data_IF_124223163374
#
_entry.id   IF_124223163374
#
_cell.length_a   1.000
_cell.length_b   1.000
_cell.length_c   1.000
_cell.angle_alpha   90.00
_cell.angle_beta   90.00
_cell.angle_gamma   90.00
#
_symmetry.space_group_name_H-M   'P 1'
#
loop_
_entity.id
_entity.type
_entity.pdbx_description
1 polymer ?
#
# COMPACT_ATOMS: atom_id res chain seq x y z
N UNK A 1 31.95 -33.58 -72.86
CA UNK A 1 31.33 -32.00 -72.77
C UNK A 1 31.98 -31.06 -72.27
N UNK A 2 31.99 -29.77 -72.33
CA UNK A 2 32.33 -28.77 -71.74
C UNK A 2 31.87 -28.80 -70.20
N UNK A 3 32.92 -29.05 -69.30
CA UNK A 3 32.80 -29.61 -67.70
C UNK A 3 32.55 -28.25 -67.00
N UNK A 4 33.01 -27.22 -67.99
CA UNK A 4 32.23 -25.81 -67.25
C UNK A 4 30.65 -25.47 -67.20
N UNK A 5 30.31 -25.61 -68.59
CA UNK A 5 29.08 -25.56 -69.15
C UNK A 5 28.00 -26.39 -68.35
N UNK A 6 28.91 -28.01 -68.32
CA UNK A 6 27.70 -29.34 -67.27
C UNK A 6 27.99 -28.58 -65.69
N UNK A 7 28.73 -28.11 -65.24
CA UNK A 7 28.53 -27.86 -63.75
C UNK A 7 27.74 -26.21 -63.41
N UNK A 8 28.15 -25.41 -64.55
CA UNK A 8 27.20 -24.14 -64.48
C UNK A 8 25.67 -24.51 -64.35
N UNK A 9 25.35 -25.83 -65.08
CA UNK A 9 24.04 -25.61 -65.50
C UNK A 9 23.39 -26.70 -64.10
N UNK A 10 24.19 -27.56 -63.36
CA UNK A 10 24.01 -28.38 -62.62
C UNK A 10 24.15 -27.22 -61.07
N UNK A 11 24.77 -26.22 -60.98
CA UNK A 11 24.93 -25.19 -60.51
C UNK A 11 23.21 -24.65 -60.17
N UNK A 12 22.97 -24.03 -61.24
CA UNK A 12 21.49 -23.57 -61.30
C UNK A 12 20.48 -24.61 -61.35
N UNK A 13 20.43 -25.91 -61.01
CA UNK A 13 19.28 -27.04 -60.69
C UNK A 13 19.15 -27.18 -59.79
N UNK A 14 21.04 -27.28 -58.54
CA UNK A 14 20.71 -27.39 -57.52
C UNK A 14 21.07 -25.51 -56.21
N UNK A 15 20.95 -24.96 -57.36
CA UNK A 15 21.27 -23.54 -56.65
C UNK A 15 22.55 -23.62 -55.59
N UNK A 16 23.57 -24.11 -56.35
CA UNK A 16 24.87 -24.30 -55.94
C UNK A 16 26.00 -23.39 -55.69
N UNK A 17 27.12 -22.94 -55.49
CA UNK A 17 27.92 -22.26 -56.24
C UNK A 17 28.81 -23.18 -56.97
N UNK A 18 29.76 -22.36 -57.76
CA UNK A 18 30.51 -22.74 -58.97
C UNK A 18 31.82 -22.28 -58.40
N UNK A 19 32.85 -23.36 -58.57
CA UNK A 19 34.43 -23.05 -58.47
C UNK A 19 35.05 -23.66 -59.25
N UNK A 20 35.89 -22.87 -60.03
CA UNK A 20 36.92 -23.22 -61.46
C UNK A 20 38.12 -23.68 -60.79
N UNK A 21 38.72 -22.71 -59.68
CA UNK A 21 39.72 -23.08 -59.28
C UNK A 21 39.88 -23.08 -57.69
N UNK A 22 41.33 -23.27 -57.48
CA UNK A 22 41.75 -23.92 -56.36
C UNK A 22 41.20 -22.34 -55.51
N UNK A 23 41.24 -21.15 -55.73
CA UNK A 23 41.37 -20.11 -54.52
C UNK A 23 39.59 -19.60 -54.58
N UNK A 24 38.71 -20.04 -55.92
CA UNK A 24 37.28 -19.58 -55.70
C UNK A 24 36.96 -21.16 -54.47
N UNK A 25 37.62 -22.15 -54.97
CA UNK A 25 36.77 -23.87 -53.87
C UNK A 25 37.37 -23.07 -52.36
N UNK A 26 38.62 -22.76 -52.21
CA UNK A 26 39.29 -22.19 -51.06
C UNK A 26 38.04 -21.10 -50.36
N UNK A 27 37.90 -19.79 -50.89
CA UNK A 27 37.27 -19.02 -50.43
C UNK A 27 35.99 -19.59 -50.23
N UNK A 28 35.45 -20.19 -51.08
CA UNK A 28 34.07 -20.84 -50.86
C UNK A 28 33.45 -21.63 -49.84
N UNK A 29 34.49 -22.13 -49.62
CA UNK A 29 34.56 -23.41 -47.97
C UNK A 29 34.71 -22.57 -46.92
N UNK A 30 35.78 -21.69 -46.91
CA UNK A 30 36.30 -20.79 -45.79
C UNK A 30 34.81 -20.24 -44.94
N UNK A 31 33.63 -19.97 -46.50
CA UNK A 31 32.52 -18.76 -46.39
C UNK A 31 31.39 -19.80 -45.72
N UNK A 32 31.42 -20.92 -46.03
CA UNK A 32 30.49 -22.24 -45.60
C UNK A 32 31.09 -22.26 -43.94
N UNK A 33 32.29 -22.70 -43.83
CA UNK A 33 32.79 -22.59 -42.51
C UNK A 33 32.19 -21.89 -41.63
N UNK A 34 32.87 -20.44 -41.84
CA UNK A 34 32.32 -19.16 -41.68
C UNK A 34 31.03 -19.12 -40.94
N UNK A 35 29.88 -19.53 -42.07
CA UNK A 35 28.92 -19.46 -42.11
C UNK A 35 27.96 -20.50 -41.04
N UNK A 36 28.47 -21.95 -41.20
CA UNK A 36 27.91 -22.91 -40.23
C UNK A 36 28.55 -22.97 -38.61
N UNK A 37 29.70 -21.92 -38.37
CA UNK A 37 29.70 -21.49 -36.62
C UNK A 37 28.71 -20.67 -36.81
N UNK A 38 28.54 -19.71 -37.53
CA UNK A 38 27.63 -18.77 -36.96
C UNK A 38 26.37 -19.49 -36.82
N UNK A 39 25.94 -20.34 -37.89
CA UNK A 39 24.72 -20.99 -37.64
C UNK A 39 24.45 -21.98 -36.36
N UNK A 40 25.60 -22.38 -35.64
CA UNK A 40 25.28 -23.35 -34.37
C UNK A 40 25.82 -23.05 -32.99
N UNK A 41 25.61 -21.38 -32.91
CA UNK A 41 25.83 -20.34 -32.00
C UNK A 41 24.77 -20.20 -31.09
N UNK A 42 23.40 -21.21 -31.19
CA UNK A 42 22.80 -21.46 -30.22
C UNK A 42 21.52 -22.60 -30.66
N UNK A 43 20.61 -23.02 -29.81
CA UNK A 43 19.49 -23.96 -29.77
C UNK A 43 18.54 -23.36 -30.53
N UNK A 44 18.32 -24.19 -31.69
CA UNK A 44 17.31 -24.00 -32.91
C UNK A 44 15.58 -23.79 -32.51
N UNK A 45 15.49 -24.47 -31.40
CA UNK A 45 14.34 -24.24 -30.63
C UNK A 45 13.72 -23.04 -30.63
N UNK A 46 14.05 -21.87 -30.08
CA UNK A 46 14.42 -20.78 -29.47
C UNK A 46 14.22 -19.70 -30.65
N UNK A 47 14.82 -19.46 -31.76
CA UNK A 47 14.91 -19.24 -33.07
C UNK A 47 13.50 -19.92 -33.62
N UNK A 48 13.26 -20.57 -34.01
CA UNK A 48 12.16 -20.77 -34.70
C UNK A 48 10.74 -20.25 -33.70
N UNK A 49 10.52 -20.16 -32.43
CA UNK A 49 9.47 -19.71 -31.89
C UNK A 49 10.24 -18.09 -32.04
N UNK A 50 10.65 -17.50 -31.78
CA UNK A 50 11.24 -16.20 -32.17
C UNK A 50 11.29 -15.79 -34.00
N UNK A 51 10.77 -16.45 -35.07
CA UNK A 51 11.13 -16.43 -36.33
C UNK A 51 9.45 -16.40 -36.64
N UNK A 52 8.81 -17.63 -36.24
CA UNK A 52 7.33 -17.58 -36.01
C UNK A 52 6.52 -16.51 -35.10
N UNK A 53 6.96 -15.40 -34.37
CA UNK A 53 6.52 -14.68 -34.09
C UNK A 53 7.09 -13.13 -34.78
N UNK A 54 8.33 -13.00 -35.76
CA UNK A 54 8.97 -12.23 -36.55
C UNK A 54 7.63 -10.60 -36.87
N UNK A 55 6.36 -11.54 -37.71
CA UNK A 55 5.73 -9.94 -37.98
C UNK A 55 5.40 -9.63 -36.83
N UNK A 56 4.96 -9.96 -35.99
CA UNK A 56 4.59 -9.13 -33.98
C UNK A 56 5.81 -8.29 -33.71
N UNK A 57 7.04 -9.18 -34.15
CA UNK A 57 8.03 -8.18 -33.00
C UNK A 57 8.06 -6.67 -34.42
N UNK A 58 8.28 -7.14 -35.32
CA UNK A 58 8.48 -6.16 -36.36
C UNK A 58 7.20 -5.38 -36.60
N UNK A 59 5.88 -5.15 -35.93
CA UNK A 59 4.69 -4.36 -35.97
C UNK A 59 4.92 -3.47 -34.74
N UNK A 60 5.15 -4.52 -33.51
CA UNK A 60 5.59 -3.36 -32.23
C UNK A 60 7.11 -2.55 -32.22
N UNK A 61 7.76 -3.01 -33.03
CA UNK A 61 8.83 -2.22 -33.30
C UNK A 61 8.14 -1.29 -34.25
N UNK A 62 7.44 -1.23 -35.13
CA UNK A 62 7.18 -0.17 -35.98
C UNK A 62 5.91 1.25 -35.76
N UNK A 63 5.13 0.04 -34.78
CA UNK A 63 4.17 0.69 -33.43
C UNK A 63 4.40 1.83 -32.29
N UNK A 64 5.87 1.72 -31.87
CA UNK A 64 6.11 2.74 -31.43
C UNK A 64 7.95 2.66 -31.56
N UNK A 65 8.03 3.74 -32.36
CA UNK A 65 9.26 4.20 -33.00
C UNK A 65 9.92 3.76 -31.99
N UNK A 66 11.27 3.34 -32.05
CA UNK A 66 12.45 3.20 -30.99
C UNK A 66 12.48 4.58 -30.44
N UNK A 67 12.56 4.74 -29.36
CA UNK A 67 13.50 6.06 -28.94
C UNK A 67 14.58 5.78 -28.90
N UNK A 68 15.13 6.72 -29.41
CA UNK A 68 16.53 7.46 -29.16
C UNK A 68 17.28 7.81 -27.87
N UNK A 69 18.71 6.67 -27.28
CA UNK A 69 19.22 6.66 -26.34
C UNK A 69 19.73 8.20 -26.02
N UNK A 70 19.44 9.25 -26.69
CA UNK A 70 19.44 10.79 -26.58
C UNK A 70 18.30 11.38 -26.01
N UNK A 71 16.94 10.30 -26.86
CA UNK A 71 15.58 10.78 -26.32
C UNK A 71 15.15 10.50 -24.70
N UNK A 72 15.91 8.87 -24.67
CA UNK A 72 15.87 8.51 -23.28
C UNK A 72 16.44 9.14 -22.04
N UNK A 73 17.31 9.71 -22.62
CA UNK A 73 18.43 10.42 -21.77
C UNK A 73 17.73 11.60 -21.33
N UNK A 74 17.13 12.26 -22.50
CA UNK A 74 16.30 13.65 -22.36
C UNK A 74 14.95 13.40 -21.04
N UNK A 75 14.31 12.19 -21.34
CA UNK A 75 13.38 12.30 -21.06
C UNK A 75 13.44 12.45 -19.39
N UNK A 76 14.83 10.90 -19.33
CA UNK A 76 14.89 11.15 -17.81
C UNK A 76 15.21 12.55 -16.99
N UNK A 77 15.70 13.22 -17.93
CA UNK A 77 16.69 14.65 -17.21
C UNK A 77 15.13 15.61 -17.39
N UNK A 78 14.29 15.44 -18.18
CA UNK A 78 13.47 16.42 -17.77
C UNK A 78 12.33 15.84 -16.36
N UNK A 79 12.50 14.70 -16.74
CA UNK A 79 11.33 13.92 -15.77
C UNK A 79 12.13 14.33 -14.20
N UNK A 80 13.11 14.52 -14.02
CA UNK A 80 14.23 14.86 -12.54
C UNK A 80 13.75 16.05 -12.67
N UNK A 81 13.86 16.98 -13.63
CA UNK A 81 13.68 18.42 -13.51
C UNK A 81 12.51 19.01 -13.10
N UNK A 82 11.20 18.01 -13.62
CA UNK A 82 9.72 18.64 -13.23
C UNK A 82 9.52 18.00 -11.46
N UNK A 83 10.30 16.98 -10.87
CA UNK A 83 9.94 16.66 -9.57
C UNK A 83 10.81 17.59 -8.79
N UNK A 84 12.22 17.90 -9.21
CA UNK A 84 12.64 19.15 -8.62
C UNK A 84 12.02 20.38 -8.41
N UNK A 85 11.54 20.66 -9.96
CA UNK A 85 10.54 22.15 -9.52
C UNK A 85 9.52 22.09 -8.57
N UNK A 86 9.05 20.68 -8.85
CA UNK A 86 7.67 20.15 -7.50
C UNK A 86 8.22 20.83 -6.27
N UNK A 87 9.48 20.21 -6.27
CA UNK A 87 9.78 20.25 -4.65
C UNK A 87 10.12 21.55 -4.43
N UNK A 88 10.48 22.26 -4.72
CA UNK A 88 11.06 23.55 -5.14
C UNK A 88 9.97 24.62 -5.01
N UNK A 89 9.37 24.32 -6.04
CA UNK A 89 7.70 25.31 -5.61
C UNK A 89 7.04 24.24 -4.29
N UNK A 90 6.54 23.48 -3.65
CA UNK A 90 6.08 23.03 -2.37
C UNK A 90 6.95 23.63 -1.12
N UNK A 91 8.37 23.45 -1.04
CA UNK A 91 9.10 24.41 -0.16
C UNK A 91 9.00 25.56 -0.61
N UNK A 92 9.30 26.24 -1.11
CA UNK A 92 8.96 27.97 -1.26
C UNK A 92 7.32 28.23 -0.75
N UNK A 93 6.37 27.54 -1.17
CA UNK A 93 5.16 28.01 -0.87
C UNK A 93 4.97 27.99 0.97
N UNK A 94 5.34 26.54 1.10
CA UNK A 94 5.12 26.36 2.76
C UNK A 94 6.44 27.14 3.80
N UNK A 95 6.98 27.84 2.87
CA UNK A 95 7.92 28.32 3.78
C UNK A 95 7.68 30.00 3.97
N UNK A 96 6.86 30.50 2.45
CA UNK A 96 6.09 31.55 2.42
C UNK A 96 4.89 31.64 2.95
N UNK A 97 3.82 30.51 3.28
CA UNK A 97 2.97 30.22 4.65
C UNK A 97 3.59 30.49 6.09
N UNK A 98 4.43 29.60 6.11
CA UNK A 98 5.27 29.72 7.45
C UNK A 98 5.49 31.06 8.04
N UNK A 99 5.92 32.50 7.17
CA UNK A 99 6.87 33.26 7.15
C UNK A 99 5.19 34.79 7.46
N UNK A 100 4.18 34.22 6.58
CA UNK A 100 3.40 35.08 6.75
C UNK A 100 2.27 34.32 7.87
N UNK A 101 2.12 33.69 8.46
CA UNK A 101 1.45 32.99 9.82
C UNK A 101 2.41 33.30 10.91
N UNK A 102 3.51 33.51 10.91
CA UNK A 102 4.54 33.75 12.03
C UNK A 102 4.02 35.44 12.19
N UNK A 103 3.78 36.23 11.09
CA UNK A 103 3.99 37.86 10.79
C UNK A 103 2.54 38.04 11.58
N UNK A 104 1.62 37.43 10.87
CA UNK A 104 0.30 37.80 11.26
C UNK A 104 -0.05 37.42 12.84
N UNK A 105 0.23 36.26 13.40
CA UNK A 105 0.26 35.83 14.41
C UNK A 105 0.90 36.90 15.76
N UNK A 106 2.33 37.50 15.02
CA UNK A 106 2.37 38.50 15.70
C UNK A 106 2.28 39.90 15.71
N UNK A 107 0.98 39.77 14.77
CA UNK A 107 0.42 41.08 15.05
C UNK A 107 -1.50 41.43 14.99
N UNK A 108 -1.70 40.03 15.33
CA UNK A 108 -3.51 39.87 15.86
C UNK A 108 -3.26 39.98 17.54
N UNK A 109 -3.35 41.07 18.19
CA UNK A 109 -3.86 41.10 19.54
C UNK A 109 -5.32 40.63 20.01
N UNK A 110 -6.21 40.33 18.93
CA UNK A 110 -7.91 39.76 19.24
C UNK A 110 -8.25 38.89 18.62
N UNK A 111 -7.53 37.99 17.63
CA UNK A 111 -8.36 36.56 17.19
C UNK A 111 -8.23 35.44 17.80
N UNK A 112 -9.51 34.73 17.41
CA UNK A 112 -9.98 33.63 17.89
C UNK A 112 -9.12 32.88 17.73
N UNK A 113 -8.22 32.14 18.57
CA UNK A 113 -7.09 31.42 18.43
C UNK A 113 -7.14 29.93 17.82
N UNK A 114 -6.31 29.93 16.38
CA UNK A 114 -6.56 28.90 15.79
C UNK A 114 -6.83 27.43 16.48
N UNK A 115 -5.92 27.15 17.75
CA UNK A 115 -5.97 25.80 18.19
C UNK A 115 -7.51 25.92 19.61
N UNK A 116 -8.08 27.32 19.91
CA UNK A 116 -8.96 26.91 20.13
C UNK A 116 -10.41 26.59 19.45
N UNK A 117 -10.60 27.07 18.35
CA UNK A 117 -11.37 26.30 17.06
C UNK A 117 -11.25 24.91 17.23
N UNK A 118 -9.91 24.36 16.79
CA UNK A 118 -8.99 22.84 16.84
C UNK A 118 -9.91 22.22 17.58
N UNK A 119 -10.14 22.73 19.09
CA UNK A 119 -10.26 22.07 20.24
C UNK A 119 -11.30 21.76 20.53
N UNK A 120 -11.53 22.71 20.34
CA UNK A 120 -13.44 22.94 20.27
C UNK A 120 -14.17 21.81 18.99
N UNK A 121 -13.59 21.45 18.17
CA UNK A 121 -14.11 20.82 17.03
C UNK A 121 -14.04 19.59 17.53
N UNK A 122 -12.71 18.83 18.28
CA UNK A 122 -12.05 18.12 18.53
C UNK A 122 -13.22 17.28 19.76
N UNK A 123 -13.41 18.20 20.59
CA UNK A 123 -14.37 17.96 21.72
C UNK A 123 -15.99 17.48 21.40
N UNK A 124 -16.38 17.77 20.00
CA UNK A 124 -17.38 17.75 19.19
C UNK A 124 -17.38 16.44 19.06
N UNK A 125 -16.21 16.04 18.31
CA UNK A 125 -16.34 14.43 17.79
C UNK A 125 -15.62 13.30 18.23
N UNK A 126 -15.42 13.78 19.40
CA UNK A 126 -14.73 12.98 20.53
C UNK A 126 -15.74 12.51 21.25
N UNK A 127 -16.73 13.39 21.48
CA UNK A 127 -18.31 13.00 22.12
C UNK A 127 -19.03 12.41 21.28
N UNK A 128 -19.23 12.83 20.07
CA UNK A 128 -19.86 12.02 18.94
C UNK A 128 -19.69 10.92 18.97
N UNK A 129 -18.48 10.15 18.78
CA UNK A 129 -17.84 9.34 19.04
C UNK A 129 -18.16 8.49 20.34
N UNK A 130 -17.90 8.90 21.19
CA UNK A 130 -18.61 8.33 22.42
C UNK A 130 -20.17 7.89 22.41
N UNK A 131 -20.75 8.56 22.31
CA UNK A 131 -22.57 8.34 21.89
C UNK A 131 -22.06 7.02 21.10
N UNK A 132 -21.66 7.02 19.71
CA UNK A 132 -21.74 6.04 19.00
C UNK A 132 -21.50 4.61 19.56
N UNK A 133 -20.22 4.75 20.69
CA UNK A 133 -19.52 3.46 21.13
C UNK A 133 -20.51 2.64 22.48
N UNK A 134 -21.16 3.84 23.05
CA UNK A 134 -22.55 3.61 24.19
C UNK A 134 -23.57 2.70 23.29
N UNK A 135 -24.11 3.22 22.33
CA UNK A 135 -24.85 2.71 20.83
C UNK A 135 -24.55 1.77 20.33
N UNK A 136 -23.33 0.99 20.08
CA UNK A 136 -22.67 0.06 19.56
C UNK A 136 -23.08 -1.02 20.97
N UNK A 137 -22.46 -0.44 22.07
CA UNK A 137 -22.20 -1.68 23.47
C UNK A 137 -23.91 -1.74 24.18
N UNK A 138 -24.85 -0.82 23.72
CA UNK A 138 -26.40 -1.22 23.56
C UNK A 138 -26.93 -2.16 23.19
N UNK A 139 -26.56 -1.78 21.32
CA UNK A 139 -26.82 -2.94 20.49
C UNK A 139 -25.84 -4.41 20.93
N UNK A 140 -24.47 -4.42 21.15
CA UNK A 140 -24.35 -5.70 21.95
C UNK A 140 -25.00 -6.76 22.71
N UNK A 141 -25.31 -5.56 23.26
CA UNK A 141 -25.87 -6.29 24.57
C UNK A 141 -27.48 -6.72 23.91
N UNK A 142 -28.22 -6.95 22.76
CA UNK A 142 -29.43 -7.64 22.47
C UNK A 142 -30.58 -6.72 22.60
N UNK A 143 -31.45 -7.38 22.18
CA UNK A 143 -32.92 -6.78 22.43
C UNK A 143 -33.25 -7.19 23.75
N UNK A 144 -34.30 -6.43 24.42
CA UNK A 144 -34.44 -6.50 25.95
C UNK A 144 -35.35 -7.37 25.85
N UNK A 145 -35.00 -9.14 26.59
CA UNK A 145 -36.01 -9.67 26.99
C UNK A 145 -37.60 -9.60 27.02
N UNK A 146 -38.49 -10.06 26.74
CA UNK A 146 -39.80 -9.68 26.98
C UNK A 146 -40.21 -9.75 28.39
N UNK A 147 -40.35 -8.87 29.67
CA UNK A 147 -41.35 -8.98 30.23
C UNK A 147 -41.62 -10.17 31.13
N UNK A 148 -42.03 -11.29 31.71
CA UNK A 148 -42.57 -12.68 31.84
C UNK A 148 -44.08 -11.96 32.26
N UNK A 149 -43.96 -10.80 32.93
CA UNK A 149 -45.65 -10.05 33.33
C UNK A 149 -46.22 -9.59 32.02
N UNK A 150 -45.93 -9.62 30.71
CA UNK A 150 -46.61 -9.43 29.76
C UNK A 150 -46.48 -10.41 28.65
N UNK A 151 -46.15 -12.19 29.40
CA UNK A 151 -46.50 -13.48 28.94
C UNK A 151 -47.84 -13.87 29.14
N UNK A 152 -48.79 -13.67 30.54
CA UNK A 152 -49.69 -14.00 31.00
C UNK A 152 -51.14 -13.17 30.82
N UNK A 153 -51.47 -12.83 29.50
CA UNK A 153 -52.48 -12.10 28.56
C UNK A 153 -52.75 -13.42 28.07
N UNK A 154 -53.15 -14.62 28.64
CA UNK A 154 -53.86 -15.50 27.76
C UNK A 154 -55.35 -15.07 27.63
N UNK A 155 -56.00 -15.70 26.77
CA UNK A 155 -57.05 -15.35 25.87
C UNK A 155 -58.22 -15.78 26.70
N UNK A 156 -58.72 -15.18 27.85
CA UNK A 156 -59.50 -15.84 28.84
C UNK A 156 -60.73 -14.75 28.80
N UNK A 157 -62.17 -14.65 28.35
CA UNK A 157 -62.73 -13.54 28.20
C UNK A 157 -63.34 -12.85 29.92
N UNK A 158 -63.15 -11.87 29.89
CA UNK A 158 -64.41 -11.02 30.64
C UNK A 158 -64.94 -9.97 29.72
N UNK A 159 -66.09 -10.41 29.00
CA UNK A 159 -67.53 -9.65 28.81
C UNK A 159 -67.65 -8.50 30.19
N UNK A 160 -67.55 -7.30 29.95
CA UNK A 160 -68.01 -6.44 30.87
C UNK A 160 -68.33 -5.01 30.01
N UNK A 161 -69.78 -4.90 29.47
CA UNK A 161 -69.47 -3.50 29.09
C UNK A 161 -70.37 -2.36 29.49
N UNK A 162 -69.46 -1.75 30.24
CA UNK A 162 -69.93 0.06 30.41
C UNK A 162 -69.01 0.72 31.04
N UNK A 163 -68.44 1.69 30.75
CA UNK A 163 -68.63 3.14 30.47
C UNK A 163 -67.51 3.62 29.11
N UNK A 164 -67.61 4.37 28.53
CA UNK A 164 -68.06 5.61 28.06
C UNK A 164 -67.38 6.70 29.08
N UNK A 165 -66.05 7.20 28.81
CA UNK A 165 -65.66 8.49 29.17
C UNK A 165 -64.74 9.17 28.17
N UNK A 166 -65.05 10.14 27.41
CA UNK A 166 -63.95 10.89 26.34
C UNK A 166 -63.08 12.11 27.59
N UNK A 167 -61.75 11.96 27.74
CA UNK A 167 -61.52 13.40 28.02
C UNK A 167 -60.10 13.26 28.99
N UNK A 168 -59.22 13.17 28.22
CA UNK A 168 -57.77 14.17 28.31
C UNK A 168 -56.33 13.45 28.42
N UNK A 169 -55.80 14.10 27.10
CA UNK A 169 -54.36 14.22 27.26
C UNK A 169 -53.19 14.79 28.66
N UNK A 170 -52.95 13.33 28.75
CA UNK A 170 -51.89 13.77 30.32
C UNK A 170 -50.67 14.08 29.56
N UNK A 171 -50.06 15.05 29.59
CA UNK A 171 -48.20 15.39 29.14
C UNK A 171 -47.51 14.22 30.01
N UNK A 172 -46.63 13.22 29.74
CA UNK A 172 -45.85 12.46 30.11
C UNK A 172 -44.47 12.85 30.85
N UNK A 173 -44.46 14.13 31.25
CA UNK A 173 -43.07 14.92 31.30
C UNK A 173 -42.86 15.21 32.69
N UNK A 174 -43.65 15.06 33.89
CA UNK A 174 -43.75 15.38 35.37
C UNK A 174 -44.34 14.22 36.15
N UNK A 175 -42.88 13.25 36.50
CA UNK A 175 -42.97 12.74 37.93
C UNK A 175 -42.35 11.27 37.87
N UNK A 176 -40.75 11.91 37.58
CA UNK A 176 -39.69 10.56 38.13
C UNK A 176 -39.22 10.80 39.45
N UNK A 177 -38.91 10.29 40.45
CA UNK A 177 -38.35 10.40 41.64
C UNK A 177 -36.74 11.25 41.77
N UNK A 178 -36.45 12.25 42.03
CA UNK A 178 -35.38 12.62 42.61
C UNK A 178 -34.55 11.94 43.41
N UNK A 179 -33.79 10.75 43.01
CA UNK A 179 -32.55 10.36 43.77
C UNK A 179 -31.75 11.17 43.99
N UNK A 180 -31.59 11.43 45.42
CA UNK A 180 -30.17 12.76 45.34
C UNK A 180 -29.31 12.11 45.37
N UNK A 181 -28.82 13.00 44.39
CA UNK A 181 -27.05 12.77 43.72
C UNK A 181 -26.82 13.17 44.70
N UNK A 182 -25.15 12.27 45.09
CA UNK A 182 -24.34 12.31 45.67
C UNK A 182 -23.45 13.35 45.25
N UNK A 183 -23.75 14.56 45.46
CA UNK A 183 -22.31 15.62 45.38
C UNK A 183 -21.25 15.42 45.71
N UNK A 184 -21.51 14.80 46.79
CA UNK A 184 -20.09 14.50 47.86
C UNK A 184 -18.74 14.04 47.48
N UNK A 185 -19.45 12.80 47.16
CA UNK A 185 -18.83 11.51 46.23
C UNK A 185 -17.83 12.67 45.13
N UNK A 186 -18.51 13.33 44.18
CA UNK A 186 -17.82 13.74 42.82
C UNK A 186 -17.01 14.65 44.04
N UNK A 187 -17.20 15.64 44.33
CA UNK A 187 -15.87 16.34 44.86
C UNK A 187 -15.23 15.75 45.74
N UNK A 188 -14.94 14.63 46.25
CA UNK A 188 -13.69 13.48 46.58
C UNK A 188 -13.00 13.59 45.29
N UNK A 189 -13.18 13.26 44.11
CA UNK A 189 -12.83 12.50 42.92
C UNK A 189 -12.34 13.55 42.48
N UNK A 190 -12.98 15.10 42.06
CA UNK A 190 -12.11 16.15 41.76
C UNK A 190 -11.29 16.62 42.62
N UNK A 191 -11.23 16.32 43.91
CA UNK A 191 -9.57 16.55 44.26
C UNK A 191 -8.62 16.07 44.50
N UNK A 192 -8.90 14.55 44.11
CA UNK A 192 -7.95 13.99 43.70
C UNK A 192 -7.53 13.82 42.56
N UNK A 193 -8.27 14.34 41.58
CA UNK A 193 -7.61 14.11 40.13
C UNK A 193 -6.82 15.59 40.09
N UNK A 194 -7.19 17.01 40.82
CA UNK A 194 -6.73 18.14 40.63
C UNK A 194 -5.12 17.82 41.44
N UNK A 195 -4.80 17.00 42.59
CA UNK A 195 -3.92 16.74 43.15
C UNK A 195 -2.75 16.41 42.29
N UNK A 196 -3.43 15.06 41.66
CA UNK A 196 -2.78 14.13 40.71
C UNK A 196 -1.96 15.24 39.59
N UNK A 197 -3.13 15.94 39.02
CA UNK A 197 -2.44 16.96 38.10
C UNK A 197 -1.08 17.74 37.98
N UNK A 198 -1.68 18.41 39.43
CA UNK A 198 -0.60 19.41 39.38
C UNK A 198 0.49 18.64 40.26
N UNK A 199 0.74 16.89 40.87
CA UNK A 199 1.98 16.52 40.82
C UNK A 199 3.03 16.45 39.87
N UNK A 200 2.10 15.81 38.86
CA UNK A 200 2.41 15.58 37.36
C UNK A 200 2.74 16.65 36.73
N UNK A 201 2.48 17.57 36.69
CA UNK A 201 2.58 19.10 35.95
C UNK A 201 4.13 19.38 37.07
N UNK A 202 4.12 19.39 37.87
CA UNK A 202 5.37 19.88 39.02
C UNK A 202 6.57 18.80 38.56
N UNK A 203 6.35 17.28 38.76
CA UNK A 203 7.19 16.00 37.87
C UNK A 203 7.35 16.73 37.04
N UNK A 204 6.93 17.06 35.78
CA UNK A 204 7.33 17.23 34.27
C UNK A 204 8.41 18.22 34.36
N UNK A 205 8.21 19.39 34.69
CA UNK A 205 8.53 21.02 34.82
C UNK A 205 10.33 20.36 35.40
N UNK A 206 9.81 19.60 36.55
CA UNK A 206 11.56 18.92 37.14
C UNK A 206 12.13 18.29 36.25
N UNK A 207 12.10 17.49 35.90
CA UNK A 207 12.18 16.40 34.58
C UNK A 207 13.05 17.58 33.16
N UNK A 208 12.16 17.99 32.83
CA UNK A 208 12.81 19.05 31.52
C UNK A 208 13.66 20.37 32.62
N UNK A 209 13.19 21.02 33.48
CA UNK A 209 14.43 21.19 33.71
C UNK A 209 15.75 21.03 34.63
N UNK A 210 16.59 19.79 34.72
CA UNK A 210 16.95 18.80 34.69
C UNK A 210 17.64 18.30 32.89
N UNK A 211 16.85 17.93 32.64
CA UNK A 211 17.21 17.65 31.23
C UNK A 211 17.51 19.20 30.67
N UNK A 212 17.91 20.00 31.03
CA UNK A 212 18.05 21.83 30.51
C UNK A 212 19.67 21.92 31.10
N UNK A 213 20.05 21.13 31.62
CA UNK A 213 21.10 21.38 32.51
C UNK A 213 21.05 22.94 33.75
N UNK A 214 19.96 23.23 34.75
CA UNK A 214 20.09 23.52 35.09
C UNK A 214 20.41 22.95 36.30
N UNK A 215 20.72 23.75 37.46
CA UNK A 215 21.32 22.88 38.69
C UNK A 215 20.67 22.04 39.25
N UNK A 216 21.31 20.86 39.52
CA UNK A 216 20.19 19.74 40.16
C UNK A 216 19.21 20.19 41.35
N UNK A 217 19.81 21.39 42.40
CA UNK A 217 19.22 21.95 42.75
C UNK A 217 18.03 22.47 42.85
N UNK A 218 17.78 23.13 41.51
CA UNK A 218 16.32 23.38 41.69
C UNK A 218 15.26 22.95 40.81
N UNK A 219 15.74 21.93 40.18
CA UNK A 219 15.06 20.47 40.06
C UNK A 219 14.49 19.96 40.91
N UNK A 220 15.13 19.29 41.70
CA UNK A 220 14.89 19.02 42.97
C UNK A 220 14.19 19.74 44.27
N UNK A 221 13.94 21.45 43.98
CA UNK A 221 13.38 22.07 44.61
C UNK A 221 12.08 22.17 44.06
N UNK A 222 11.96 22.14 42.37
CA UNK A 222 10.66 22.08 42.33
C UNK A 222 9.27 21.00 42.51
N UNK A 223 10.18 19.72 42.54
CA UNK A 223 9.64 18.24 42.75
C UNK A 223 9.25 18.29 44.43
N UNK A 224 10.10 19.02 45.12
CA UNK A 224 10.24 19.23 46.58
C UNK A 224 8.00 20.33 46.99
N UNK A 225 8.52 21.42 46.53
CA UNK A 225 7.20 22.33 45.67
C UNK A 225 5.77 21.38 45.53
N UNK A 226 6.17 20.77 44.55
CA UNK A 226 4.68 19.94 44.03
C UNK A 226 4.22 19.15 44.82
N UNK A 227 5.16 18.03 46.23
CA UNK A 227 4.65 17.42 46.86
C UNK A 227 4.14 18.10 48.06
N UNK A 228 4.84 19.01 48.24
CA UNK A 228 4.40 20.02 49.30
C UNK A 228 2.74 20.38 49.29
N UNK A 229 2.93 20.82 48.00
CA UNK A 229 0.86 21.42 47.34
C UNK A 229 0.37 20.36 47.22
N UNK A 230 0.64 19.31 46.85
CA UNK A 230 -0.35 18.02 46.97
C UNK A 230 -0.22 17.47 48.14
N UNK A 231 0.60 17.58 48.91
CA UNK A 231 0.06 17.09 50.51
C UNK A 231 -0.89 17.87 51.14
N UNK A 232 -0.32 19.72 51.18
CA UNK A 232 -1.56 20.33 52.02
C UNK A 232 -2.82 20.42 51.57
N UNK A 233 -3.07 20.47 49.79
CA UNK A 233 -4.27 19.78 48.96
C UNK A 233 -5.18 18.21 50.10
N UNK A 234 -4.65 17.71 50.07
CA UNK A 234 -4.86 16.57 50.38
C UNK A 234 -5.54 16.16 52.49
N UNK A 235 -4.46 17.41 53.24
CA UNK A 235 -4.34 17.53 54.62
C UNK A 235 -5.82 18.50 54.79
N UNK A 236 -5.57 19.78 53.85
CA UNK A 236 -6.82 20.40 53.90
C UNK A 236 -8.05 19.71 53.95
N UNK A 237 -8.27 18.62 52.99
CA UNK A 237 -9.26 17.96 52.95
C UNK A 237 -9.87 17.61 54.45
N UNK A 238 -8.85 16.43 54.94
CA UNK A 238 -9.07 15.44 55.94
C UNK A 238 -9.53 16.19 57.50
N UNK A 239 -9.44 17.31 57.64
CA UNK A 239 -9.34 17.83 58.92
C UNK A 239 -11.20 17.95 59.04
N UNK A 240 -12.19 17.81 58.13
CA UNK A 240 -13.60 18.07 58.35
C UNK A 240 -13.62 16.99 57.73
N UNK A 241 -13.66 15.73 57.95
CA UNK A 241 -14.28 14.36 57.77
C UNK A 241 -13.90 13.00 59.09
N UNK A 242 -13.60 13.56 60.10
CA UNK A 242 -12.85 12.62 61.39
C UNK A 242 -14.24 11.82 62.24
N UNK A 243 -15.58 12.22 61.51
CA UNK A 243 -16.37 11.64 62.10
C UNK A 243 -17.25 10.56 61.45
N UNK A 244 -16.30 10.34 60.04
CA UNK A 244 -17.32 9.00 59.01
C UNK A 244 -16.36 7.57 58.84
N UNK A 245 -15.41 7.64 59.68
CA UNK A 245 -14.13 6.70 59.32
C UNK A 245 -14.54 5.20 60.31
N UNK A 246 -15.23 5.43 61.12
CA UNK A 246 -15.99 4.79 62.06
C UNK A 246 -16.53 3.42 60.92
N UNK A 247 -17.98 3.71 60.24
CA UNK A 247 -18.54 2.77 59.58
C UNK A 247 -18.08 2.41 57.77
N UNK A 248 -16.72 2.93 57.61
CA UNK A 248 -15.92 2.57 56.34
C UNK A 248 -15.41 1.27 56.30
N UNK A 249 -15.16 0.92 58.05
CA UNK A 249 -13.92 -0.56 57.80
C UNK A 249 -15.11 -1.88 57.72
N UNK A 250 -16.13 -1.63 58.16
CA UNK A 250 -17.48 -2.99 57.81
C UNK A 250 -17.85 -3.23 56.31
N UNK A 251 -17.45 -2.39 55.83
CA UNK A 251 -17.66 -2.72 54.34
C UNK A 251 -16.74 -2.59 53.04
N UNK A 252 -15.39 -2.24 53.56
CA UNK A 252 -14.15 -2.49 52.86
C UNK A 252 -14.07 -4.54 53.25
N UNK A 253 -14.07 -4.79 54.57
CA UNK A 253 -14.07 -6.72 54.68
C UNK A 253 -14.94 -7.13 53.73
N UNK A 254 -15.63 -6.58 53.41
CA UNK A 254 -17.17 -7.42 52.80
C UNK A 254 -16.51 -7.91 50.77
N UNK A 255 -15.69 -7.05 50.55
CA UNK A 255 -15.31 -6.44 49.10
C UNK A 255 -14.26 -7.58 48.89
N UNK A 256 -13.01 -7.41 50.17
CA UNK A 256 -12.10 -8.38 50.30
C UNK A 256 -12.27 -9.92 49.66
N UNK A 257 -13.82 -10.63 50.04
CA UNK A 257 -13.75 -12.16 50.32
C UNK A 257 -14.57 -12.41 49.30
N UNK A 258 -15.10 -11.09 48.13
CA UNK A 258 -16.14 -11.93 47.09
C UNK A 258 -14.48 -11.82 46.30
N UNK A 259 -13.35 -11.22 46.21
CA UNK A 259 -12.40 -11.19 45.17
C UNK A 259 -11.83 -12.63 44.78
N UNK A 260 -11.48 -12.94 46.25
CA UNK A 260 -10.77 -14.40 46.53
C UNK A 260 -12.10 -15.74 46.11
N UNK A 261 -13.30 -15.72 45.78
CA UNK A 261 -13.88 -16.43 45.11
C UNK A 261 -14.17 -16.68 43.81
N UNK A 262 -13.65 -15.31 43.04
CA UNK A 262 -13.69 -15.51 40.93
C UNK A 262 -12.74 -15.35 40.55
N UNK A 263 -11.17 -15.26 41.39
CA UNK A 263 -10.03 -15.42 40.66
C UNK A 263 -9.12 -16.78 40.19
N UNK A 264 -9.49 -17.60 40.40
CA UNK A 264 -8.83 -19.32 40.23
C UNK A 264 -9.64 -20.12 40.14
N UNK A 265 -9.94 -20.04 38.62
CA UNK A 265 -9.67 -21.29 37.79
C UNK A 265 -9.91 -20.88 35.81
N UNK A 266 -8.56 -21.00 36.00
CA UNK A 266 -8.58 -21.96 34.48
C UNK A 266 -7.06 -21.33 33.71
N UNK A 267 -6.50 -22.31 33.71
CA UNK A 267 -5.42 -22.96 32.61
C UNK A 267 -4.42 -24.21 33.79
N UNK A 268 -4.57 -25.46 33.37
CA UNK A 268 -5.30 -25.96 32.57
C UNK A 268 -4.22 -27.69 32.95
N UNK A 269 -4.97 -28.78 32.54
CA UNK A 269 -4.20 -29.71 31.97
C UNK A 269 -5.17 -30.84 31.67
N UNK A 270 -5.91 -31.62 30.40
CA UNK A 270 -6.05 -32.48 30.00
C UNK A 270 -5.05 -33.75 30.45
N UNK A 271 -5.90 -34.70 31.12
CA UNK A 271 -5.16 -36.16 31.01
C UNK A 271 -5.97 -37.43 31.30
N UNK A 272 -6.27 -38.07 29.77
CA UNK A 272 -7.35 -39.33 30.29
C UNK A 272 -6.66 -40.62 30.91
N UNK A 273 -7.30 -41.27 30.88
CA UNK A 273 -7.84 -42.45 31.29
C UNK A 273 -8.23 -42.95 32.80
N UNK A 274 -9.54 -43.16 33.00
CA UNK A 274 -9.81 -45.15 33.48
C UNK A 274 -10.23 -45.50 34.77
N UNK A 275 -11.38 -46.30 34.51
CA UNK A 275 -11.95 -47.38 35.20
C UNK A 275 -12.67 -46.86 36.83
N UNK A 276 -13.81 -47.14 37.14
CA UNK A 276 -14.15 -48.21 37.84
C UNK A 276 -14.89 -47.75 38.93
N UNK A 277 -16.23 -47.94 38.72
CA UNK A 277 -16.98 -48.37 40.25
C UNK A 277 -17.36 -47.24 41.08
N UNK A 278 -18.62 -47.14 42.03
CA UNK A 278 -19.73 -48.25 42.19
C UNK A 278 -20.72 -47.70 43.13
N UNK A 279 -22.15 -48.03 42.85
CA UNK A 279 -22.95 -47.97 44.17
C UNK A 279 -23.00 -46.66 45.18
N UNK A 280 -23.65 -45.70 45.10
CA UNK A 280 -24.38 -44.78 46.22
C UNK A 280 -25.51 -44.29 45.95
N UNK A 281 -26.67 -44.51 45.91
CA UNK A 281 -27.79 -43.96 46.76
C UNK A 281 -28.41 -42.76 47.02
N UNK A 282 -29.33 -42.20 45.83
CA UNK A 282 -30.18 -41.28 46.40
C UNK A 282 -30.26 -40.21 47.52
N UNK A 283 -30.15 -39.25 46.46
CA UNK A 283 -30.66 -38.11 46.77
C UNK A 283 -31.34 -37.15 45.91
N UNK A 284 -32.77 -36.68 46.15
CA UNK A 284 -33.65 -35.46 45.92
C UNK A 284 -32.87 -34.64 44.88
N UNK A 285 -32.90 -34.59 44.07
CA UNK A 285 -32.89 -33.41 43.35
C UNK A 285 -33.17 -32.08 43.83
N UNK A 286 -32.30 -31.27 44.01
CA UNK A 286 -33.35 -29.58 44.04
C UNK A 286 -33.83 -28.76 42.93
N UNK A 287 -34.45 -28.37 42.66
CA UNK A 287 -34.75 -27.22 41.32
C UNK A 287 -33.61 -26.06 41.18
N UNK A 288 -32.61 -26.55 40.58
CA UNK A 288 -31.01 -25.65 40.70
C UNK A 288 -31.05 -24.66 39.39
N UNK A 289 -32.26 -25.57 38.35
CA UNK A 289 -32.21 -24.54 37.01
C UNK A 289 -33.20 -23.12 37.11
N UNK A 290 -33.57 -22.24 38.27
CA UNK A 290 -34.17 -20.75 38.21
C UNK A 290 -33.06 -19.75 38.58
N UNK A 291 -32.30 -20.71 39.60
CA UNK A 291 -31.35 -19.70 39.89
C UNK A 291 -30.44 -18.74 39.03
N UNK A 292 -30.02 -19.72 38.54
CA UNK A 292 -29.25 -19.71 37.00
C UNK A 292 -29.02 -18.25 36.43
N UNK A 293 -30.43 -18.40 35.83
CA UNK A 293 -31.57 -17.61 34.64
C UNK A 293 -31.44 -16.14 35.36
N UNK A 294 -31.92 -15.84 36.84
CA UNK A 294 -31.92 -14.98 37.41
C UNK A 294 -30.81 -14.05 37.42
N UNK A 295 -30.17 -14.85 37.99
CA UNK A 295 -28.27 -14.11 37.72
C UNK A 295 -27.61 -13.90 36.44
N UNK A 296 -28.29 -14.39 35.16
CA UNK A 296 -28.02 -13.45 34.13
C UNK A 296 -28.49 -12.77 33.43
N UNK A 297 -29.73 -12.86 34.23
CA UNK A 297 -31.06 -11.65 33.88
C UNK A 297 -30.73 -10.30 34.80
N UNK A 298 -30.44 -10.41 35.88
CA UNK A 298 -29.94 -9.49 36.46
C UNK A 298 -28.33 -8.68 36.33
N UNK A 299 -27.69 -9.86 36.01
CA UNK A 299 -26.04 -8.92 35.30
C UNK A 299 -26.36 -8.40 34.11
N UNK A 300 -26.98 -8.85 33.61
CA UNK A 300 -27.59 -8.38 31.90
C UNK A 300 -28.00 -6.64 32.01
N UNK A 301 -29.30 -6.66 33.32
CA UNK A 301 -29.94 -5.13 33.72
C UNK A 301 -28.60 -4.66 34.24
N UNK A 302 -27.68 -4.96 34.87
CA UNK A 302 -26.76 -4.20 35.98
C UNK A 302 -26.18 -3.41 35.06
N UNK A 303 -25.48 -4.56 33.46
CA UNK A 303 -24.47 -3.91 32.24
C UNK A 303 -25.49 -3.16 31.33
N UNK A 304 -27.09 -2.58 31.24
CA UNK A 304 -27.50 -2.29 30.38
C UNK A 304 -27.57 -0.49 31.14
N UNK A 305 -28.17 -0.77 32.75
CA UNK A 305 -27.89 0.83 33.67
C UNK A 305 -26.43 1.57 32.82
N UNK A 306 -25.48 0.79 33.44
CA UNK A 306 -23.97 1.39 33.27
C UNK A 306 -24.06 1.75 31.73
N UNK A 307 -24.52 1.36 30.45
CA UNK A 307 -24.26 1.59 29.34
C UNK A 307 -25.13 2.43 28.83
N UNK A 308 -26.30 2.59 29.66
CA UNK A 308 -26.85 3.61 29.41
C UNK A 308 -26.88 4.73 30.38
N UNK A 309 -26.90 4.51 31.61
CA UNK A 309 -25.88 6.03 31.96
C UNK A 309 -24.94 6.90 31.40
N UNK A 310 -23.81 5.62 30.94
CA UNK A 310 -22.36 6.15 29.84
C UNK A 310 -23.19 6.75 28.62
N UNK A 311 -24.16 6.19 27.91
CA UNK A 311 -24.63 6.95 26.93
C UNK A 311 -25.33 7.94 27.57
N UNK A 312 -26.18 8.62 28.41
CA UNK A 312 -26.56 10.07 29.00
C UNK A 312 -25.84 10.60 29.08
N UNK A 313 -24.31 10.46 29.80
CA UNK A 313 -23.08 10.79 30.16
C UNK A 313 -22.95 11.57 28.83
N UNK A 314 -22.53 10.86 27.72
CA UNK A 314 -22.09 11.11 26.20
C UNK A 314 -22.85 11.87 25.81
N UNK A 315 -24.13 11.58 25.50
CA UNK A 315 -24.98 12.92 24.80
C UNK A 315 -24.97 14.53 25.72
N UNK A 316 -24.86 14.43 26.89
CA UNK A 316 -24.63 15.49 27.45
C UNK A 316 -23.80 16.24 27.37
N UNK A 317 -22.05 15.42 26.93
CA UNK A 317 -21.13 16.05 26.23
C UNK A 317 -21.47 16.36 25.29
N UNK A 318 -22.09 15.52 24.26
CA UNK A 318 -22.41 16.17 23.02
C UNK A 318 -22.87 17.66 22.74
N UNK A 319 -23.97 17.85 23.57
CA UNK A 319 -24.91 18.76 23.81
C UNK A 319 -23.92 20.36 24.35
N UNK A 320 -23.00 19.87 25.44
CA UNK A 320 -22.00 20.63 26.30
C UNK A 320 -20.83 21.40 24.71
N UNK A 321 -20.69 20.24 24.40
CA UNK A 321 -19.60 20.28 22.93
C UNK A 321 -20.51 21.28 21.79
N UNK A 322 -21.56 20.87 21.35
CA UNK A 322 -22.07 21.52 20.41
C UNK A 322 -22.19 23.03 20.84
N UNK A 323 -23.09 23.38 21.95
CA UNK A 323 -23.12 24.74 22.66
C UNK A 323 -22.15 25.22 22.43
N UNK A 324 -20.73 25.12 22.79
CA UNK A 324 -19.24 25.66 22.79
C UNK A 324 -18.69 25.72 21.24
N UNK A 325 -19.04 24.86 20.77
CA UNK A 325 -18.79 25.46 19.02
C UNK A 325 -19.36 25.91 18.55
N UNK A 326 -20.93 26.52 18.56
CA UNK A 326 -21.84 27.41 17.78
C UNK A 326 -21.67 28.58 18.82
N UNK A 327 -20.76 28.49 20.04
CA UNK A 327 -20.21 29.69 20.40
C UNK A 327 -19.36 31.14 19.92
N UNK A 328 -18.50 29.47 19.53
CA UNK A 328 -17.00 29.67 18.67
C UNK A 328 -17.33 30.36 17.39
N UNK A 329 -17.55 29.16 16.55
CA UNK A 329 -17.64 29.12 15.35
C UNK A 329 -18.95 29.52 14.54
N UNK A 330 -19.54 29.79 15.28
CA UNK A 330 -21.02 29.80 14.75
C UNK A 330 -22.25 28.35 14.70
N UNK A 331 -23.53 28.63 14.55
CA UNK A 331 -24.58 27.46 14.59
C UNK A 331 -24.35 26.55 13.38
N UNK A 332 -24.34 27.85 12.01
CA UNK A 332 -24.22 27.25 10.80
C UNK A 332 -22.94 26.26 10.74
N UNK A 333 -22.22 26.31 11.05
CA UNK A 333 -20.50 25.42 11.19
C UNK A 333 -20.18 23.98 11.19
N UNK A 334 -19.69 23.42 10.61
CA UNK A 334 -19.26 22.03 10.72
C UNK A 334 -18.43 21.72 11.34
N UNK A 335 -18.03 21.48 12.68
CA UNK A 335 -17.18 20.71 13.08
C UNK A 335 -16.06 19.74 12.43
N UNK A 336 -16.82 19.10 11.56
CA UNK A 336 -15.75 18.68 10.57
C UNK A 336 -14.66 18.98 9.59
N UNK A 337 -15.22 20.12 9.72
CA UNK A 337 -14.24 21.05 8.46
C UNK A 337 -13.93 22.25 9.19
N UNK A 338 -12.94 22.22 10.31
CA UNK A 338 -12.46 23.25 11.16
C UNK A 338 -11.97 24.14 10.52
N UNK A 339 -11.45 23.76 9.98
CA UNK A 339 -10.13 24.91 8.77
C UNK A 339 -11.03 25.59 7.87
N UNK A 340 -11.81 25.18 7.45
CA UNK A 340 -13.26 26.30 6.95
C UNK A 340 -13.71 27.58 8.09
N UNK A 341 -13.93 27.31 9.24
CA UNK A 341 -13.96 27.68 10.13
C UNK A 341 -13.10 28.98 10.64
N UNK A 342 -11.63 28.43 10.57
CA UNK A 342 -10.64 29.42 10.92
C UNK A 342 -9.83 30.23 9.91
N UNK A 343 -10.08 29.59 8.87
CA UNK A 343 -10.37 30.65 7.22
C UNK A 343 -11.25 31.53 7.61
N UNK A 344 -12.87 31.16 8.05
CA UNK A 344 -13.53 32.35 7.87
C UNK A 344 -14.04 32.98 9.19
N UNK A 345 -13.17 33.15 10.08
CA UNK A 345 -12.84 33.84 11.23
C UNK A 345 -11.74 34.89 11.29
N UNK A 346 -10.54 34.17 10.50
CA UNK A 346 -9.23 34.95 10.32
C UNK A 346 -9.06 35.15 8.56
N UNK A 347 -10.23 36.41 8.30
CA UNK A 347 -9.46 37.06 6.83
C UNK A 347 -7.71 36.85 6.30
N UNK A 348 -7.02 37.42 7.61
CA UNK A 348 -5.44 37.31 7.09
C UNK A 348 -4.78 35.65 6.66
N UNK A 349 -5.52 34.68 7.51
CA UNK A 349 -5.38 33.76 6.82
C UNK A 349 -5.75 33.53 5.16
N UNK A 350 -6.81 33.56 4.97
CA UNK A 350 -7.40 33.55 3.63
C UNK A 350 -6.47 34.78 2.77
N UNK A 351 -5.87 35.38 3.24
CA UNK A 351 -5.21 36.54 2.36
C UNK A 351 -3.97 36.37 2.61
N UNK A 352 -3.29 35.18 3.13
CA UNK A 352 -2.16 34.55 3.32
C UNK A 352 -1.82 33.45 1.89
N UNK A 353 -3.00 32.62 1.70
CA UNK A 353 -2.91 32.19 1.14
C UNK A 353 -3.09 32.27 -0.30
N UNK A 354 -3.54 33.56 -0.60
CA UNK A 354 -3.79 33.91 -1.62
C UNK A 354 -2.52 34.99 -2.31
N UNK A 355 -1.72 35.52 -0.98
CA UNK A 355 -0.66 36.28 -1.07
C UNK A 355 0.28 35.45 -1.20
N UNK A 356 0.42 33.69 -0.55
CA UNK A 356 1.73 33.38 -0.96
C UNK A 356 1.58 32.75 -2.61
N UNK A 357 0.57 33.12 -3.17
CA UNK A 357 0.10 32.66 -4.46
C UNK A 357 0.43 33.99 -5.41
N UNK A 358 0.07 35.34 -4.64
CA UNK A 358 0.52 36.37 -5.58
C UNK A 358 1.87 37.06 -5.11
N UNK A 359 2.93 35.94 -4.42
CA UNK A 359 4.32 36.53 -4.41
C UNK A 359 4.97 36.34 -5.82
N UNK A 360 5.92 37.52 -5.87
CA UNK A 360 6.95 37.16 -7.11
C UNK A 360 7.92 36.28 -7.22
N UNK A 361 8.40 35.49 -6.09
CA UNK A 361 9.05 34.35 -6.08
C UNK A 361 8.35 33.19 -6.34
N UNK A 362 7.11 33.06 -5.42
CA UNK A 362 5.96 31.64 -5.79
C UNK A 362 5.72 31.96 -7.40
N UNK A 363 5.61 32.81 -7.65
CA UNK A 363 4.98 32.86 -9.07
C UNK A 363 6.17 32.67 -10.07
N UNK A 364 7.35 32.56 -9.76
CA UNK A 364 8.60 33.05 -10.65
C UNK A 364 8.69 31.40 -10.96
N UNK A 365 8.62 30.92 -9.32
CA UNK A 365 8.97 29.26 -9.52
C UNK A 365 7.97 28.39 -10.08
N UNK A 366 6.36 28.94 -9.70
CA UNK A 366 5.20 28.22 -10.50
C UNK A 366 5.14 28.40 -11.72
N UNK A 367 5.97 29.46 -12.96
CA UNK A 367 6.17 29.48 -13.95
C UNK A 367 7.05 28.54 -14.18
N UNK A 368 8.14 28.52 -13.28
CA UNK A 368 9.08 27.20 -13.91
C UNK A 368 8.63 25.96 -14.07
N UNK A 369 7.89 25.63 -12.65
CA UNK A 369 7.48 24.28 -12.79
C UNK A 369 6.79 24.56 -14.24
N UNK A 370 5.48 25.10 -14.78
CA UNK A 370 4.78 25.31 -15.30
C UNK A 370 5.50 24.91 -16.34
N UNK A 371 6.42 25.46 -17.16
CA UNK A 371 7.16 25.54 -17.65
C UNK A 371 8.07 24.06 -17.81
N UNK A 372 8.71 23.54 -17.02
CA UNK A 372 9.05 22.17 -17.00
C UNK A 372 7.70 21.18 -17.17
N UNK A 373 6.96 21.13 -16.50
CA UNK A 373 5.79 20.26 -16.89
C UNK A 373 5.23 20.29 -18.70
N UNK A 374 5.38 21.36 -19.21
CA UNK A 374 4.63 21.79 -20.89
C UNK A 374 5.88 21.04 -21.50
N UNK A 375 7.32 20.94 -21.27
CA UNK A 375 7.92 20.53 -21.65
C UNK A 375 8.02 19.02 -21.55
N UNK A 376 8.19 18.65 -20.03
CA UNK A 376 7.27 16.97 -19.83
C UNK A 376 6.66 16.73 -20.82
N UNK A 377 5.20 17.06 -21.00
CA UNK A 377 3.98 16.91 -21.62
C UNK A 377 4.83 16.58 -22.85
N UNK A 378 5.28 17.88 -23.68
CA UNK A 378 5.64 17.37 -25.16
C UNK A 378 6.42 16.25 -25.46
N UNK A 379 7.54 16.01 -24.78
CA UNK A 379 8.31 14.97 -24.67
C UNK A 379 7.23 13.49 -24.85
N UNK A 380 7.00 13.93 -23.69
CA UNK A 380 5.36 12.27 -23.07
C UNK A 380 4.85 12.04 -24.75
N UNK A 381 4.43 13.00 -25.33
CA UNK A 381 3.46 12.87 -26.49
C UNK A 381 4.23 12.69 -27.56
N UNK A 382 5.43 13.18 -27.98
CA UNK A 382 6.47 12.73 -29.01
C UNK A 382 7.12 11.34 -28.26
N UNK A 383 7.00 10.66 -27.20
CA UNK A 383 6.85 9.17 -27.30
C UNK A 383 5.70 8.39 -27.36
N UNK A 384 4.94 9.26 -28.04
CA UNK A 384 3.12 8.62 -28.67
C UNK A 384 2.49 7.78 -27.59
N UNK A 385 2.72 8.84 -26.82
CA UNK A 385 2.00 8.75 -25.49
C UNK A 385 0.76 10.44 -25.00
N UNK A 386 -0.62 10.09 -25.00
CA UNK A 386 -1.63 11.37 -25.06
C UNK A 386 -1.34 12.11 -23.43
N UNK A 387 -1.72 11.33 -22.65
CA UNK A 387 -1.46 11.98 -21.70
C UNK A 387 -0.03 11.75 -20.69
N UNK A 388 0.47 12.74 -20.18
CA UNK A 388 1.57 12.45 -19.14
C UNK A 388 1.21 12.38 -18.00
N UNK A 389 2.08 11.29 -17.18
CA UNK A 389 1.66 11.54 -15.59
C UNK A 389 1.35 12.47 -15.02
N UNK A 390 0.70 12.43 -13.68
CA UNK A 390 1.35 13.83 -12.47
C UNK A 390 2.41 12.87 -12.16
N UNK A 391 2.75 13.86 -11.50
CA UNK A 391 4.06 14.36 -10.54
C UNK A 391 4.53 13.07 -9.91
N UNK A 392 3.47 12.43 -9.01
CA UNK A 392 3.98 11.07 -7.77
C UNK A 392 3.77 9.60 -8.66
N UNK A 393 3.49 10.18 -9.72
CA UNK A 393 3.41 8.24 -10.86
C UNK A 393 4.52 8.66 -11.78
N UNK A 394 5.25 9.78 -12.08
CA UNK A 394 6.17 9.77 -13.19
C UNK A 394 7.20 9.21 -13.15
N UNK A 395 8.03 9.02 -12.54
CA UNK A 395 8.79 7.50 -12.19
C UNK A 395 8.66 6.33 -12.38
N UNK A 396 7.79 6.20 -12.17
CA UNK A 396 6.77 4.58 -12.08
C UNK A 396 6.64 4.47 -13.75
N UNK A 397 5.64 5.40 -14.10
CA UNK A 397 5.17 5.12 -15.84
C UNK A 397 6.52 5.35 -16.50
N UNK A 398 7.39 5.95 -16.39
CA UNK A 398 8.91 6.37 -16.94
C UNK A 398 9.62 4.91 -17.07
N UNK A 399 10.17 4.72 -15.79
CA UNK A 399 10.26 3.13 -15.98
C UNK A 399 9.78 2.06 -16.67
N UNK A 400 8.38 2.20 -16.18
CA UNK A 400 7.52 0.98 -17.07
C UNK A 400 7.89 1.55 -18.75
N UNK A 401 7.90 2.49 -19.04
CA UNK A 401 7.94 2.75 -20.65
C UNK A 401 9.37 2.25 -21.26
N UNK A 402 9.83 2.44 -20.30
CA UNK A 402 11.55 2.56 -20.80
C UNK A 402 11.89 0.78 -20.67
N UNK A 403 11.25 0.23 -19.54
CA UNK A 403 11.19 -1.25 -19.74
C UNK A 403 10.36 -1.64 -20.95
N UNK A 404 9.68 -1.39 -21.41
CA UNK A 404 8.58 -1.91 -22.45
C UNK A 404 9.76 -1.53 -23.70
N UNK A 405 9.84 -0.60 -23.92
CA UNK A 405 10.98 0.13 -24.98
C UNK A 405 11.74 -1.06 -25.13
N UNK A 406 12.81 -1.29 -23.86
CA UNK A 406 14.22 -2.29 -23.87
C UNK A 406 13.45 -3.30 -24.12
N UNK A 407 12.64 -4.01 -24.00
CA UNK A 407 11.97 -5.14 -24.35
C UNK A 407 12.03 -5.80 -25.58
N UNK A 408 10.97 -4.55 -26.21
CA UNK A 408 11.16 -4.51 -27.54
C UNK A 408 12.08 -4.15 -28.35
N UNK A 409 12.91 -3.75 -27.87
CA UNK A 409 14.72 -3.76 -28.83
C UNK A 409 15.18 -4.84 -28.21
N UNK A 410 15.36 -5.27 -27.55
CA UNK A 410 16.02 -6.67 -27.09
C UNK A 410 15.10 -8.05 -28.11
N UNK A 411 14.15 -7.55 -28.11
CA UNK A 411 13.15 -8.84 -29.03
C UNK A 411 13.75 -8.54 -30.71
N UNK A 412 13.57 -7.32 -31.04
CA UNK A 412 14.07 -6.72 -32.29
C UNK A 412 15.66 -7.36 -32.70
N UNK A 413 16.80 -7.37 -31.76
CA UNK A 413 17.85 -7.56 -31.85
C UNK A 413 18.01 -9.37 -31.99
N UNK A 414 17.39 -9.51 -30.99
CA UNK A 414 17.20 -10.74 -31.06
C UNK A 414 16.47 -11.54 -32.07
N UNK A 415 15.70 -11.06 -32.77
CA UNK A 415 14.97 -11.54 -34.27
C UNK A 415 15.93 -11.50 -35.04
N UNK A 416 16.76 -10.16 -35.34
CA UNK A 416 18.21 -9.76 -36.47
C UNK A 416 19.22 -10.88 -36.23
N UNK A 417 19.66 -11.38 -35.58
CA UNK A 417 20.19 -12.53 -34.69
C UNK A 417 20.04 -13.59 -35.32
N UNK A 418 18.75 -14.03 -35.02
CA UNK A 418 18.13 -15.49 -35.44
C UNK A 418 18.08 -15.32 -36.81
N UNK A 419 17.60 -14.18 -37.72
CA UNK A 419 17.41 -14.30 -38.90
C UNK A 419 18.98 -14.56 -39.45
N UNK A 420 20.03 -13.59 -38.92
CA UNK A 420 21.10 -13.86 -39.42
C UNK A 420 22.21 -15.38 -39.60
N UNK A 421 21.33 -15.64 -38.59
CA UNK A 421 21.69 -17.54 -38.66
C UNK A 421 21.24 -17.78 -39.05
N UNK A 422 20.18 -17.85 -39.33
CA UNK A 422 18.86 -18.97 -40.57
C UNK A 422 19.62 -18.53 -42.02
N UNK A 423 20.11 -17.31 -41.85
CA UNK A 423 20.75 -17.43 -43.70
C UNK A 423 22.12 -17.78 -43.17
N UNK A 424 22.67 -18.03 -42.30
CA UNK A 424 23.97 -18.46 -42.65
C UNK A 424 24.16 -19.73 -42.40
N UNK A 425 22.86 -20.62 -42.02
CA UNK A 425 22.44 -21.78 -42.33
C UNK A 425 22.56 -22.33 -43.68
N UNK A 426 21.23 -21.71 -44.36
CA UNK A 426 21.16 -21.86 -45.66
C UNK A 426 22.67 -21.76 -46.20
N UNK A 427 23.50 -20.21 -46.02
CA UNK A 427 25.17 -20.29 -47.07
C UNK A 427 26.02 -21.61 -46.89
N UNK A 428 25.51 -22.47 -45.67
CA UNK A 428 26.36 -23.49 -45.10
C UNK A 428 26.20 -24.72 -45.63
N UNK A 429 24.69 -24.56 -46.28
CA UNK A 429 23.87 -26.09 -47.04
C UNK A 429 24.23 -25.82 -47.96
N UNK A 430 24.72 -24.80 -48.82
CA UNK A 430 24.26 -24.50 -50.41
C UNK A 430 25.11 -25.36 -51.00
N UNK A 431 25.37 -26.28 -51.72
CA UNK A 431 25.90 -27.39 -52.51
C UNK A 431 27.40 -26.66 -53.52
N UNK A 432 28.48 -27.08 -52.95
CA UNK A 432 29.26 -26.17 -54.12
C UNK A 432 30.08 -27.26 -55.32
N UNK A 433 29.78 -26.86 -56.15
CA UNK A 433 30.20 -27.81 -57.27
C UNK A 433 31.44 -27.19 -57.70
N UNK A 434 32.56 -28.23 -57.89
CA UNK A 434 33.77 -28.05 -58.33
C UNK A 434 34.09 -28.76 -59.49
N UNK A 435 34.98 -27.60 -60.18
CA UNK A 435 34.99 -28.18 -61.86
C UNK A 435 36.68 -28.95 -62.21
N UNK A 436 36.40 -29.73 -62.26
CA UNK A 436 37.86 -29.84 -62.86
C UNK A 436 38.60 -30.32 -61.31
N UNK A 437 38.76 -30.61 -60.26
CA UNK A 437 39.58 -30.48 -59.13
C UNK A 437 40.74 -31.18 -59.55
N UNK A 438 40.73 -32.03 -60.50
CA UNK A 438 41.95 -32.80 -60.28
C UNK A 438 43.08 -31.78 -61.13
N UNK A 439 42.75 -31.32 -62.04
CA UNK A 439 43.81 -30.36 -62.69
C UNK A 439 44.49 -29.18 -61.95
N UNK A 440 43.70 -28.54 -60.56
CA UNK A 440 44.32 -27.58 -59.85
C UNK A 440 44.54 -28.00 -58.47
N UNK A 441 44.67 -28.98 -57.87
CA UNK A 441 44.51 -29.69 -56.37
C UNK A 441 45.36 -31.20 -56.39
N UNK A 442 46.38 -31.15 -55.28
CA UNK A 442 47.07 -32.52 -55.20
C UNK A 442 45.69 -33.20 -54.75
N UNK A 443 46.09 -34.64 -54.86
CA UNK A 443 44.82 -35.46 -54.17
C UNK A 443 44.59 -35.63 -52.49
N UNK A 444 45.57 -35.27 -52.08
CA UNK A 444 45.45 -35.05 -50.27
C UNK A 444 44.80 -34.12 -49.93
N UNK A 445 45.38 -32.40 -50.75
CA UNK A 445 44.30 -31.56 -50.36
C UNK A 445 42.88 -31.17 -50.61
N UNK A 446 42.75 -31.83 -51.62
CA UNK A 446 40.92 -31.93 -51.69
C UNK A 446 40.14 -32.40 -50.78
N UNK A 447 40.85 -33.81 -50.02
CA UNK A 447 40.26 -34.25 -49.05
C UNK A 447 39.94 -33.65 -47.88
N UNK A 448 41.11 -32.91 -47.63
CA UNK A 448 41.55 -32.39 -46.30
C UNK A 448 40.62 -30.78 -46.78
N UNK A 449 40.63 -30.28 -47.35
CA UNK A 449 39.71 -29.05 -47.61
C UNK A 449 37.98 -29.66 -47.40
N UNK A 450 37.55 -31.09 -48.13
CA UNK A 450 36.56 -31.47 -47.77
C UNK A 450 36.23 -31.73 -46.18
N UNK A 451 37.02 -32.57 -45.86
CA UNK A 451 36.65 -32.82 -44.36
C UNK A 451 36.37 -30.94 -43.44
N UNK A 452 36.57 -30.24 -43.91
CA UNK A 452 36.33 -28.75 -43.41
C UNK A 452 34.72 -28.40 -43.09
N UNK A 453 34.68 -28.95 -44.58
CA UNK A 453 32.68 -28.39 -44.44
C UNK A 453 32.30 -28.87 -43.57
N UNK A 454 30.67 -27.76 -43.12
CA UNK A 454 30.22 -27.98 -42.32
C UNK A 454 29.04 -29.33 -42.78
N UNK A 455 28.62 -30.25 -41.31
CA UNK A 455 27.76 -31.11 -41.59
C UNK A 455 26.48 -30.57 -42.91
N UNK A 456 26.10 -31.54 -43.50
CA UNK A 456 25.07 -30.94 -44.12
C UNK A 456 25.60 -30.01 -45.80
N UNK A 457 26.78 -29.57 -45.59
CA UNK A 457 27.19 -28.93 -47.37
C UNK A 457 27.60 -30.20 -48.27
N UNK A 458 27.06 -30.55 -49.15
CA UNK A 458 27.23 -31.49 -50.17
C UNK A 458 28.18 -30.75 -51.10
N UNK A 459 28.93 -31.74 -51.94
CA UNK A 459 29.88 -30.86 -52.82
C UNK A 459 29.71 -32.04 -53.62
N UNK A 460 29.53 -31.83 -55.22
CA UNK A 460 29.48 -32.15 -56.59
C UNK A 460 30.78 -32.03 -57.53
N UNK A 461 31.49 -33.13 -57.75
CA UNK A 461 32.41 -32.64 -58.41
C UNK A 461 32.26 -33.42 -60.02
N UNK A 462 32.69 -32.29 -61.01
CA UNK A 462 32.59 -32.38 -62.37
C UNK A 462 33.99 -32.10 -63.08
N UNK A 463 34.03 -33.69 -63.62
CA UNK A 463 35.26 -34.30 -64.20
C UNK A 463 35.18 -34.02 -65.45
N UNK A 464 36.05 -33.65 -66.69
CA UNK A 464 36.19 -34.23 -68.06
C UNK A 464 36.50 -35.45 -68.03
N UNK A 465 35.67 -36.41 -68.53
CA UNK A 465 35.80 -37.97 -69.09
C UNK A 465 36.99 -38.25 -69.33
N UNK A 466 37.99 -38.78 -68.29
CA UNK A 466 39.56 -39.06 -69.39
C UNK A 466 39.17 -39.70 -70.11
N UNK A 467 39.19 -39.65 -71.28
CA UNK A 467 39.61 -40.66 -72.40
C UNK A 467 40.23 -41.59 -72.25
N UNK A 468 39.52 -42.79 -71.89
CA UNK A 468 40.17 -43.84 -70.98
C UNK A 468 40.89 -44.02 -72.34
N UNK A 469 42.65 -44.16 -73.13
CA UNK A 469 42.87 -44.04 -73.96
C UNK A 469 43.93 -45.64 -73.76
N UNK A 470 42.70 -46.52 -73.70
CA UNK A 470 43.16 -48.35 -74.34
C UNK A 470 41.86 -48.35 -75.86
N UNK A 471 42.61 -47.61 -76.19
CA UNK A 471 42.41 -48.08 -77.52
C UNK A 471 43.83 -48.86 -78.19
N UNK A 472 43.93 -49.62 -77.48
CA UNK A 472 44.90 -51.12 -78.14
C UNK A 472 44.92 -51.02 -79.43
N UNK A 473 45.49 -50.54 -80.30
CA UNK A 473 45.75 -50.53 -81.31
C UNK A 473 45.97 -52.07 -82.01
N UNK A 474 45.13 -52.31 -83.00
CA UNK A 474 45.17 -53.65 -83.35
C UNK A 474 46.81 -53.86 -83.71
N UNK A 475 47.33 -54.89 -83.19
CA UNK A 475 48.52 -55.80 -82.98
C UNK A 475 48.77 -56.29 -84.55
N UNK A 476 48.66 -55.26 -85.17
CA UNK A 476 48.75 -55.91 -87.14
C UNK A 476 50.59 -56.43 -86.81
N UNK A 477 50.75 -57.60 -86.08
CA UNK A 477 51.48 -59.28 -86.70
C UNK A 477 51.43 -59.51 -88.15
N UNK A 478 52.36 -59.34 -88.49
CA UNK A 478 52.81 -59.42 -90.04
C UNK A 478 52.51 -60.86 -90.05
N UNK A 479 52.60 -61.62 -91.13
CA UNK A 479 52.75 -62.60 -91.72
C UNK A 479 53.22 -62.44 -93.42
#
# INVERSE_FOLDING_TARGET
GDPRAEATRLAEELGADVAVDAEAAERAVRERVAAGRRAMASGDADDNALLARAAAIRRAATASPPLGDDEVEELRRVAADVLRAGRIKAHTVARFAETLQAKVAASSGVALHPSAVLAAAAAVTDAEAAVTRAQQAIADLGPEPPDPTDATDGPGGSDDPLLDEPGAAADPVLHRPRQVFDERGLERRRYRLRALSLLSLFAGLGIVAFASGVAPVVGGGLIAVGVLLAALTLVGGHRRTDKASADRADVEGNLANLEAVFGGSRAGHVDAADAGGDDGAGRTAPDVHTSGVDHRRSARIERRVVVDAAREEAEERVRVARVRWHQLAGPDADPYDPDAVVKAHDPQLAYSENAAESSPTVRTVAAFHRKTQARWRVLWAAAGRDEAPDPEHLEAQLDELLGAHRATMADAARLDEAEERRAAAVIAQRPLVLVEPSTWWEPGRLDQLLTSLPPGGDVVIVERARRTGRDDGPDDGKG
#
